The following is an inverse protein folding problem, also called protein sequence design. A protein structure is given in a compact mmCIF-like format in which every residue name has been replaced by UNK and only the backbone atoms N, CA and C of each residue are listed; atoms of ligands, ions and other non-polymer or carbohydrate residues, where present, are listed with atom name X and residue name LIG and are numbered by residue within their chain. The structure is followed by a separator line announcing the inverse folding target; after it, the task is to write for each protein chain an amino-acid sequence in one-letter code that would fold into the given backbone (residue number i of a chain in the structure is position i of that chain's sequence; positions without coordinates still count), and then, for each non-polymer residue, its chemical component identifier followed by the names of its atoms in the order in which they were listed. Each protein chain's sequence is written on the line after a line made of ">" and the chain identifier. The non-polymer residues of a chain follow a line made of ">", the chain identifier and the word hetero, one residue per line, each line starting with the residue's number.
data_IF_425970378793
#
_entry.id   IF_425970378793
#
_cell.length_a   1.000
_cell.length_b   1.000
_cell.length_c   1.000
_cell.angle_alpha   90.00
_cell.angle_beta   90.00
_cell.angle_gamma   90.00
#
_symmetry.space_group_name_H-M   'P 1'
#
loop_
_entity.id
_entity.type
_entity.pdbx_description
1 polymer ?
#
# COMPACT_ATOMS: atom_id res chain seq x y z
N UNK A 1 -11.85 6.05 -8.39
CA UNK A 1 -11.85 6.60 -7.41
C UNK A 1 -10.24 7.99 -7.80
N UNK A 2 -9.12 6.64 -7.52
CA UNK A 2 -7.71 7.87 -7.69
C UNK A 2 -7.61 7.84 -9.12
N UNK A 3 -8.14 6.77 -9.61
CA UNK A 3 -8.20 7.47 -11.83
C UNK A 3 -9.23 8.44 -12.36
N UNK A 4 -10.47 8.67 -11.25
CA UNK A 4 -11.01 9.75 -11.48
C UNK A 4 -10.32 11.10 -11.27
N UNK A 5 -9.17 11.02 -9.77
CA UNK A 5 -8.39 12.42 -9.48
C UNK A 5 -7.81 12.88 -10.61
N UNK A 6 -6.91 11.52 -11.12
CA UNK A 6 -6.10 11.58 -11.85
C UNK A 6 -6.43 12.47 -13.25
N UNK A 7 -7.90 12.19 -13.56
CA UNK A 7 -8.08 12.72 -14.95
C UNK A 7 -8.61 14.39 -14.43
N UNK A 8 -8.56 14.50 -13.41
CA UNK A 8 -8.90 16.03 -13.06
C UNK A 8 -7.79 16.16 -12.99
N UNK A 9 -6.58 15.92 -13.44
CA UNK A 9 -5.10 16.59 -13.28
C UNK A 9 -4.90 16.89 -11.67
N UNK A 10 -5.42 16.51 -10.54
CA UNK A 10 -5.57 16.38 -9.45
C UNK A 10 -4.34 15.58 -8.87
N UNK A 11 -3.27 15.90 -8.58
CA UNK A 11 -2.30 15.47 -7.83
C UNK A 11 -1.90 15.31 -6.30
N UNK A 12 -2.63 14.48 -5.70
CA UNK A 12 -2.50 14.01 -4.13
C UNK A 12 -1.62 13.88 -4.10
N UNK A 13 -0.09 14.48 -3.10
CA UNK A 13 0.93 14.49 -2.79
C UNK A 13 1.07 13.03 -2.07
N UNK A 14 0.07 12.42 -1.23
CA UNK A 14 0.11 11.22 -0.25
C UNK A 14 -0.90 10.59 -0.42
N UNK A 15 -1.29 9.64 -0.34
CA UNK A 15 -2.79 8.85 0.05
C UNK A 15 -2.47 7.95 1.50
N UNK A 16 -3.48 8.69 1.81
CA UNK A 16 -3.88 8.01 3.22
C UNK A 16 -5.29 7.37 3.13
N UNK A 17 -5.08 6.10 4.13
CA UNK A 17 -6.46 4.89 4.28
C UNK A 17 -6.31 4.50 5.74
N UNK A 18 -7.12 3.79 6.36
CA UNK A 18 -7.46 3.28 7.01
C UNK A 18 -7.12 1.43 6.90
N UNK A 19 -7.08 1.03 8.42
CA UNK A 19 -6.53 -0.16 8.41
C UNK A 19 -7.33 -1.35 7.26
N UNK A 20 -8.85 -1.00 6.88
CA UNK A 20 -9.20 -2.09 6.20
C UNK A 20 -8.78 -1.97 4.78
N UNK A 21 -7.84 -0.81 4.34
CA UNK A 21 -7.60 -0.79 3.12
C UNK A 21 -6.06 -1.28 3.13
N UNK A 22 -4.73 -0.97 4.67
CA UNK A 22 -3.76 -1.79 4.76
C UNK A 22 -3.54 -2.48 4.75
N UNK A 23 -3.89 -3.54 5.11
CA UNK A 23 -3.96 -5.16 4.90
C UNK A 23 -4.22 -5.72 3.54
N UNK A 24 -4.76 -4.81 2.68
CA UNK A 24 -5.35 -5.40 1.11
C UNK A 24 -3.81 -5.39 -0.18
N UNK A 25 -3.27 -6.50 0.01
CA UNK A 25 -1.92 -6.70 -0.72
C UNK A 25 -2.25 -5.79 -1.78
N UNK A 26 -3.32 -6.16 -2.73
CA UNK A 26 -4.10 -5.19 -3.94
C UNK A 26 -4.14 -4.22 -4.24
N UNK A 27 -4.63 -4.01 -2.97
CA UNK A 27 -4.61 -2.15 -2.84
C UNK A 27 -3.22 -1.40 -2.63
N UNK A 28 -2.30 -2.25 -1.96
CA UNK A 28 -1.15 -1.33 -1.64
C UNK A 28 0.06 -1.41 -3.36
N UNK A 29 0.05 -2.82 -3.78
CA UNK A 29 0.45 -2.88 -4.99
C UNK A 29 0.16 -2.07 -6.36
N UNK A 30 -1.46 -1.65 -5.94
CA UNK A 30 -2.03 -0.69 -7.06
C UNK A 30 -1.37 0.68 -6.71
N UNK A 31 -1.50 0.93 -5.81
CA UNK A 31 -0.86 2.01 -5.00
C UNK A 31 1.29 2.38 -5.81
N UNK A 32 1.79 1.50 -5.21
CA UNK A 32 2.83 1.45 -6.10
C UNK A 32 3.27 1.49 -7.66
N UNK A 33 2.19 0.71 -8.41
CA UNK A 33 1.95 0.67 -9.26
C UNK A 33 1.67 2.11 -10.11
N UNK A 34 0.90 2.96 -9.44
CA UNK A 34 0.48 4.31 -9.91
C UNK A 34 2.12 5.54 -9.64
N UNK A 35 3.01 5.37 -8.73
CA UNK A 35 3.82 5.75 -8.16
C UNK A 35 3.10 6.89 -7.25
N UNK A 36 2.14 6.72 -6.48
CA UNK A 36 1.72 7.11 -5.18
C UNK A 36 2.34 7.37 -4.17
N UNK A 37 3.24 8.06 -3.75
CA UNK A 37 3.10 7.84 -2.22
C UNK A 37 2.43 7.87 -1.16
N UNK A 38 2.38 7.00 -0.22
CA UNK A 38 1.15 6.35 0.67
C UNK A 38 1.63 6.07 2.04
N UNK A 39 0.34 6.29 2.99
CA UNK A 39 0.30 6.09 4.46
C UNK A 39 -0.62 5.53 4.92
N UNK A 40 -0.71 4.09 5.35
CA UNK A 40 -1.67 3.44 5.55
C UNK A 40 -2.03 2.54 7.05
N UNK A 41 -2.96 3.29 7.70
CA UNK A 41 -3.25 1.95 8.79
C UNK A 41 -2.95 0.51 9.10
N UNK A 42 -2.29 -0.22 9.74
CA UNK A 42 -2.51 -1.41 9.69
C UNK A 42 -2.96 -2.20 10.68
N UNK A 43 -3.36 -3.38 10.48
CA UNK A 43 -4.03 -4.39 12.09
C UNK A 43 -2.72 -4.56 13.01
N UNK A 44 -3.07 -4.90 13.89
CA UNK A 44 -1.66 -5.65 14.94
C UNK A 44 -1.36 -6.62 14.55
N UNK A 45 -2.12 -7.44 13.12
CA UNK A 45 -1.78 -9.15 12.91
C UNK A 45 -0.56 -8.36 11.62
N UNK A 46 0.34 -7.65 11.16
CA UNK A 46 0.85 -7.93 10.11
C UNK A 46 1.86 -7.53 10.48
N UNK A 47 3.28 -8.24 10.06
CA UNK A 47 4.08 -8.21 10.19
C UNK A 47 5.58 -7.64 9.04
N UNK A 48 6.24 -6.95 8.92
CA UNK A 48 7.17 -6.10 8.40
C UNK A 48 8.14 -6.81 8.72
N UNK A 49 8.68 -7.43 7.68
CA UNK A 49 10.13 -8.28 7.48
C UNK A 49 11.10 -7.35 6.64
N UNK A 50 12.46 -7.41 6.91
CA UNK A 50 13.26 -6.69 6.62
C UNK A 50 13.74 -7.48 4.79
N UNK A 51 13.66 -5.60 4.60
CA UNK A 51 14.10 -5.76 2.71
C UNK A 51 15.01 -7.21 2.14
N UNK A 52 15.81 -7.51 2.79
CA UNK A 52 16.87 -8.78 2.84
C UNK A 52 16.27 -9.56 3.44
N UNK A 53 15.09 -10.22 3.86
CA UNK A 53 14.49 -11.16 4.42
C UNK A 53 13.91 -12.42 3.00
N UNK A 54 14.77 -13.30 3.41
CA UNK A 54 14.11 -14.61 2.56
C UNK A 54 13.51 -15.57 3.00
N UNK A 55 12.66 -16.31 2.23
CA UNK A 55 11.12 -16.79 2.75
C UNK A 55 11.79 -17.87 3.57
N UNK A 56 12.01 -18.41 4.66
CA UNK A 56 12.08 -19.81 5.28
C UNK A 56 11.61 -20.32 5.01
N UNK A 57 11.61 -22.12 4.63
CA UNK A 57 10.87 -23.27 4.46
C UNK A 57 11.07 -24.46 5.95
N UNK A 58 10.17 -24.54 6.22
CA UNK A 58 10.73 -25.48 7.75
C UNK A 58 10.34 -26.81 6.66
N UNK A 59 11.28 -27.60 7.86
CA UNK A 59 11.56 -29.13 7.88
C UNK A 59 10.38 -29.82 7.98
#
# INVERSE_FOLDING_TARGET
>A
MLDTLAAWRLKSPVVVADAGYGVSTPFRLGLEQRGLAYVLGLTGKEVAHPEDAEPHRPR
#
